data_IF_115785153345
#
_entry.id   IF_115785153345
#
_cell.length_a   1.000
_cell.length_b   1.000
_cell.length_c   1.000
_cell.angle_alpha   90.00
_cell.angle_beta   90.00
_cell.angle_gamma   90.00
#
_symmetry.space_group_name_H-M   'P 1'
#
loop_
_entity.id
_entity.type
_entity.pdbx_description
1 polymer ?
#
# COMPACT_ATOMS: atom_id res chain seq x y z
N UNK A 1 -86.91 10.92 21.97
CA UNK A 1 -85.44 11.15 22.52
C UNK A 1 -84.40 10.02 21.87
N UNK A 2 -83.72 9.98 20.98
CA UNK A 2 -82.66 10.95 20.14
C UNK A 2 -81.38 10.32 21.44
N UNK A 3 -80.88 9.74 20.74
CA UNK A 3 -79.49 8.87 21.33
C UNK A 3 -78.04 9.26 21.31
N UNK A 4 -77.00 8.68 21.90
CA UNK A 4 -75.68 8.44 21.36
C UNK A 4 -75.08 7.18 21.12
N UNK A 5 -74.80 6.84 19.78
CA UNK A 5 -73.53 5.95 19.34
C UNK A 5 -71.89 6.85 19.57
N UNK A 6 -71.32 5.83 20.19
CA UNK A 6 -69.71 5.85 20.50
C UNK A 6 -68.85 5.15 21.12
N UNK A 7 -68.91 4.13 20.25
CA UNK A 7 -67.62 3.33 20.23
C UNK A 7 -66.02 3.58 19.78
N UNK A 8 -65.38 4.46 20.34
CA UNK A 8 -63.87 4.79 19.46
C UNK A 8 -63.77 3.36 19.09
N UNK A 9 -63.52 2.88 17.84
CA UNK A 9 -62.52 2.24 17.10
C UNK A 9 -61.52 2.63 17.04
N UNK A 10 -60.37 1.97 18.08
CA UNK A 10 -59.00 2.60 17.79
C UNK A 10 -58.41 2.12 16.74
N UNK A 11 -58.31 3.03 15.41
CA UNK A 11 -57.94 2.55 13.99
C UNK A 11 -55.98 2.21 14.40
N UNK A 12 -55.62 0.28 14.25
CA UNK A 12 -54.69 0.07 13.69
C UNK A 12 -53.67 0.30 12.98
N UNK A 13 -52.70 1.43 13.03
CA UNK A 13 -51.82 1.84 11.88
C UNK A 13 -51.42 0.33 11.73
N UNK A 14 -51.30 0.08 9.90
CA UNK A 14 -51.44 -1.26 9.19
C UNK A 14 -49.55 -1.12 9.40
N UNK A 15 -49.24 -2.82 10.24
CA UNK A 15 -48.08 -2.93 10.14
C UNK A 15 -47.36 -3.80 8.82
N UNK A 16 -47.03 -2.81 7.76
CA UNK A 16 -46.19 -2.97 6.90
C UNK A 16 -45.00 -3.71 6.46
N UNK A 17 -45.31 -5.46 6.62
CA UNK A 17 -44.19 -5.86 6.79
C UNK A 17 -43.72 -6.34 5.28
N UNK A 18 -42.01 -6.25 4.91
CA UNK A 18 -41.42 -6.50 3.64
C UNK A 18 -41.70 -7.63 3.59
N UNK A 19 -41.90 -8.29 2.30
CA UNK A 19 -42.27 -9.07 0.92
C UNK A 19 -41.04 -10.39 1.14
N UNK A 20 -41.14 -11.75 0.99
CA UNK A 20 -39.91 -12.12 0.45
C UNK A 20 -39.64 -12.08 -0.77
N UNK A 21 -40.73 -11.25 -2.05
CA UNK A 21 -39.90 -10.78 -3.20
C UNK A 21 -39.07 -10.05 -3.22
N UNK A 22 -39.52 -8.98 -2.24
CA UNK A 22 -38.44 -7.48 -2.05
C UNK A 22 -37.06 -8.41 -1.85
N UNK A 23 -37.33 -8.67 -0.79
CA UNK A 23 -35.59 -9.46 -0.31
C UNK A 23 -35.36 -10.18 -1.34
N UNK A 24 -35.91 -11.35 -2.09
CA UNK A 24 -35.23 -12.10 -3.35
C UNK A 24 -34.37 -10.99 -4.34
N UNK A 25 -35.53 -9.87 -4.98
CA UNK A 25 -34.98 -8.95 -6.09
C UNK A 25 -34.06 -8.54 -5.16
N UNK A 26 -33.57 -7.86 -4.12
CA UNK A 26 -32.61 -6.83 -3.29
C UNK A 26 -31.34 -8.28 -3.29
N UNK A 27 -31.58 -9.13 -2.72
CA UNK A 27 -30.08 -9.92 -2.82
C UNK A 27 -29.50 -10.33 -4.51
N UNK A 28 -30.57 -10.40 -5.37
CA UNK A 28 -30.41 -11.06 -6.89
C UNK A 28 -29.29 -9.53 -7.18
N UNK A 29 -29.88 -8.46 -6.99
CA UNK A 29 -28.88 -7.20 -7.36
C UNK A 29 -27.54 -7.16 -6.68
N UNK A 30 -27.61 -7.44 -5.31
CA UNK A 30 -26.39 -7.14 -4.77
C UNK A 30 -25.44 -8.15 -5.03
N UNK A 31 -25.73 -9.72 -6.00
CA UNK A 31 -25.56 -10.56 -6.03
C UNK A 31 -24.50 -10.00 -7.48
N UNK A 32 -25.37 -9.41 -8.01
CA UNK A 32 -24.63 -8.83 -9.61
C UNK A 32 -23.30 -7.45 -9.08
N UNK A 33 -23.97 -6.72 -7.88
CA UNK A 33 -22.97 -5.97 -7.85
C UNK A 33 -21.97 -5.87 -7.11
N UNK A 34 -21.86 -7.05 -6.09
CA UNK A 34 -20.61 -7.72 -5.69
C UNK A 34 -19.58 -8.36 -6.72
N UNK A 35 -20.30 -8.85 -7.65
CA UNK A 35 -19.10 -9.73 -8.68
C UNK A 35 -18.48 -8.85 -9.13
N UNK A 36 -19.14 -7.60 -9.50
CA UNK A 36 -18.64 -6.53 -10.97
C UNK A 36 -17.62 -5.16 -9.94
N UNK A 37 -17.79 -5.77 -8.81
CA UNK A 37 -17.19 -4.26 -7.64
C UNK A 37 -15.73 -5.46 -6.95
N UNK A 38 -15.92 -6.20 -7.05
CA UNK A 38 -14.71 -7.32 -6.38
C UNK A 38 -13.28 -7.16 -7.37
N UNK A 39 -13.53 -7.22 -8.67
CA UNK A 39 -12.60 -7.27 -9.52
C UNK A 39 -11.75 -5.82 -9.43
N UNK A 40 -13.32 -4.78 -9.80
CA UNK A 40 -13.11 -3.18 -9.84
C UNK A 40 -12.24 -2.70 -8.74
N UNK A 41 -12.32 -3.22 -7.56
CA UNK A 41 -11.99 -2.84 -6.31
C UNK A 41 -10.63 -2.76 -6.00
N UNK A 42 -9.87 -4.43 -6.37
CA UNK A 42 -9.13 -4.96 -6.49
C UNK A 42 -7.77 -4.26 -7.81
N UNK A 43 -8.61 -3.64 -9.00
CA UNK A 43 -7.51 -2.60 -9.58
C UNK A 43 -7.38 -1.55 -9.04
N UNK A 44 -8.26 -1.37 -8.49
CA UNK A 44 -7.62 0.44 -7.65
C UNK A 44 -7.09 0.12 -7.38
N UNK A 45 -6.98 -1.02 -5.55
CA UNK A 45 -5.69 -1.34 -4.77
C UNK A 45 -4.37 -1.13 -5.41
N UNK A 46 -4.18 -2.22 -6.43
CA UNK A 46 -2.98 -1.63 -7.11
C UNK A 46 -2.73 -1.12 -8.18
N UNK A 47 -3.84 0.07 -8.13
CA UNK A 47 -2.72 1.23 -8.91
C UNK A 47 -2.20 2.31 -7.42
N UNK A 48 -3.51 1.92 -6.58
CA UNK A 48 -3.22 2.95 -5.14
C UNK A 48 -1.42 2.68 -4.67
N UNK A 49 -1.84 1.07 -4.85
CA UNK A 49 -0.08 0.63 -4.13
C UNK A 49 1.38 0.76 -4.94
N UNK A 50 0.74 0.84 -6.27
CA UNK A 50 2.15 1.04 -7.51
C UNK A 50 2.44 2.86 -7.20
N UNK A 51 1.01 3.35 -7.35
CA UNK A 51 1.70 4.83 -7.31
C UNK A 51 2.49 5.37 -5.61
N UNK A 52 1.55 4.79 -4.85
CA UNK A 52 2.29 4.45 -3.51
C UNK A 52 3.69 4.27 -3.74
N UNK A 53 3.98 2.85 -4.08
CA UNK A 53 5.79 2.76 -4.38
C UNK A 53 6.35 3.84 -4.93
N UNK A 54 6.12 4.23 -6.19
CA UNK A 54 6.33 5.21 -6.88
C UNK A 54 6.87 6.54 -6.46
N UNK A 55 5.66 6.87 -5.75
CA UNK A 55 6.49 7.80 -4.53
C UNK A 55 7.20 7.76 -3.80
N UNK A 56 7.25 6.57 -2.87
CA UNK A 56 8.11 6.44 -1.68
C UNK A 56 9.82 6.05 -2.21
N UNK A 57 9.75 5.75 -3.81
CA UNK A 57 10.81 5.09 -4.58
C UNK A 57 11.69 6.63 -4.26
N UNK A 58 10.99 7.95 -5.03
CA UNK A 58 11.54 8.70 -5.08
C UNK A 58 12.05 9.51 -4.16
N UNK A 59 11.47 9.56 -3.00
CA UNK A 59 11.76 9.83 -1.60
C UNK A 59 12.98 9.35 -1.24
N UNK A 60 12.93 7.82 -1.10
CA UNK A 60 13.75 7.15 -0.77
C UNK A 60 15.40 7.72 -1.77
N UNK A 61 15.34 7.48 -2.88
CA UNK A 61 16.49 7.56 -3.80
C UNK A 61 16.92 9.48 -3.53
N UNK A 62 15.98 10.00 -3.40
CA UNK A 62 16.21 11.33 -2.74
C UNK A 62 17.03 11.62 -1.35
N UNK A 63 16.61 11.27 -0.30
CA UNK A 63 17.24 10.53 0.50
C UNK A 63 18.70 10.13 0.80
N UNK A 64 18.62 9.03 -0.08
CA UNK A 64 20.13 8.15 0.19
C UNK A 64 20.92 9.41 -0.79
N UNK A 65 20.72 10.22 -1.97
CA UNK A 65 21.32 11.06 -2.52
C UNK A 65 22.02 12.07 -1.22
N UNK A 66 20.95 12.74 -0.46
CA UNK A 66 21.23 13.82 0.49
C UNK A 66 22.41 13.02 1.61
N UNK A 67 21.67 11.86 1.96
CA UNK A 67 22.57 11.51 3.39
C UNK A 67 24.27 10.50 2.46
N UNK A 68 24.04 10.52 1.19
CA UNK A 68 25.40 10.44 0.59
C UNK A 68 26.47 11.90 0.32
N UNK A 69 25.29 13.01 0.14
CA UNK A 69 26.57 13.95 -0.07
C UNK A 69 26.60 14.57 1.52
N UNK A 70 26.34 14.15 2.36
CA UNK A 70 26.37 14.70 3.68
C UNK A 70 27.54 13.65 4.26
N UNK A 71 27.39 12.21 4.38
CA UNK A 71 28.48 10.83 4.91
C UNK A 71 29.55 10.70 4.42
N UNK A 72 29.38 11.20 2.75
CA UNK A 72 30.54 9.98 2.01
C UNK A 72 30.21 8.79 1.72
N UNK A 73 29.29 8.05 2.28
CA UNK A 73 28.53 6.77 2.23
C UNK A 73 27.29 6.42 2.25
N UNK A 74 26.75 5.58 1.22
CA UNK A 74 24.97 5.33 1.24
C UNK A 74 24.73 4.46 3.13
N UNK A 75 22.93 4.68 3.20
CA UNK A 75 22.38 3.48 4.19
C UNK A 75 21.45 2.76 3.73
N UNK A 76 22.01 2.18 4.07
CA UNK A 76 22.73 1.08 5.22
C UNK A 76 24.05 1.05 4.47
N UNK A 77 25.54 0.90 5.64
CA UNK A 77 26.35 0.89 4.83
C UNK A 77 26.61 -0.34 3.95
N UNK A 78 27.77 -0.48 3.19
CA UNK A 78 28.16 -1.49 2.59
C UNK A 78 28.00 -2.70 2.97
N UNK A 79 27.12 -3.66 2.27
CA UNK A 79 26.94 -5.23 2.93
C UNK A 79 26.39 -5.61 4.03
N UNK A 80 25.38 -4.37 4.25
CA UNK A 80 24.38 -4.12 5.03
C UNK A 80 23.12 -4.14 4.40
N UNK A 81 22.40 -4.56 5.10
CA UNK A 81 20.85 -4.51 4.09
C UNK A 81 19.57 -4.42 5.06
N UNK A 82 18.72 -3.72 5.16
CA UNK A 82 17.46 -3.14 6.07
C UNK A 82 16.07 -3.56 5.29
N UNK A 83 15.25 -4.55 5.52
CA UNK A 83 14.03 -4.63 5.50
C UNK A 83 12.94 -4.19 6.56
N UNK A 84 12.14 -3.19 6.27
CA UNK A 84 11.14 -2.87 6.18
C UNK A 84 9.94 -3.55 5.49
N UNK A 85 9.46 -4.50 6.69
CA UNK A 85 8.67 -5.69 5.63
C UNK A 85 6.76 -5.36 5.73
N UNK A 86 6.00 -5.43 4.84
CA UNK A 86 4.32 -5.40 5.37
C UNK A 86 3.63 -5.71 6.61
N UNK A 87 2.83 -5.40 7.07
CA UNK A 87 2.87 -5.21 8.28
C UNK A 87 2.31 -6.91 8.98
N UNK A 88 2.48 -7.12 10.12
CA UNK A 88 1.88 -8.63 10.43
C UNK A 88 3.19 -9.95 10.58
N UNK A 89 4.66 -8.84 9.82
CA UNK A 89 6.06 -9.77 9.62
C UNK A 89 6.51 -8.53 10.90
N UNK A 90 7.68 -9.46 11.57
CA UNK A 90 8.66 -9.05 12.47
C UNK A 90 9.28 -7.70 11.62
N UNK A 91 9.44 -6.26 11.80
CA UNK A 91 10.15 -5.38 11.87
C UNK A 91 11.57 -5.58 12.48
N UNK A 92 12.86 -5.42 12.15
CA UNK A 92 13.55 -5.39 13.44
C UNK A 92 13.54 -3.94 14.53
N UNK A 93 13.49 -3.62 15.26
CA UNK A 93 12.81 -2.53 16.27
C UNK A 93 13.46 -1.72 15.83
N UNK A 94 14.52 -0.99 14.76
CA UNK A 94 15.56 0.16 15.00
C UNK A 94 15.18 0.24 13.73
N UNK A 95 14.56 -0.27 12.57
CA UNK A 95 15.09 -0.15 10.97
C UNK A 95 14.09 1.45 10.72
N UNK A 96 12.92 1.14 11.33
CA UNK A 96 12.02 2.54 10.72
C UNK A 96 12.44 3.27 11.38
N UNK A 97 12.95 3.50 12.55
CA UNK A 97 13.38 5.17 13.20
C UNK A 97 15.17 5.55 12.56
N UNK A 98 15.78 4.16 12.11
CA UNK A 98 17.28 4.41 11.56
C UNK A 98 17.16 4.89 10.07
N UNK A 99 15.99 4.46 9.60
CA UNK A 99 15.60 5.52 8.10
C UNK A 99 15.09 6.48 8.25
N UNK A 100 14.43 6.98 9.09
CA UNK A 100 13.93 7.96 9.47
C UNK A 100 14.99 8.94 9.54
N UNK A 101 15.93 8.62 10.27
CA UNK A 101 17.03 9.34 11.50
C UNK A 101 18.09 9.72 10.22
N UNK A 102 18.65 8.48 9.35
CA UNK A 102 19.56 8.72 8.23
C UNK A 102 18.91 9.43 6.74
N UNK A 103 17.67 8.76 6.75
CA UNK A 103 17.48 9.58 5.55
C UNK A 103 16.24 10.57 5.40
N UNK A 104 15.75 11.13 6.69
CA UNK A 104 14.76 11.80 7.24
C UNK A 104 13.45 11.78 6.26
N UNK A 105 12.94 10.29 6.04
CA UNK A 105 11.98 10.16 5.26
C UNK A 105 10.82 8.47 6.72
N UNK A 106 9.94 9.25 6.49
CA UNK A 106 8.86 8.62 7.21
C UNK A 106 8.27 7.35 6.31
N UNK A 107 8.76 6.13 6.79
CA UNK A 107 8.21 5.16 5.59
C UNK A 107 7.04 4.42 6.53
N UNK A 108 5.33 4.33 5.73
CA UNK A 108 4.26 4.36 6.54
C UNK A 108 4.53 3.10 6.74
N UNK A 109 4.20 2.70 7.98
CA UNK A 109 3.40 1.66 9.25
C UNK A 109 1.98 1.23 8.35
N UNK A 110 1.24 0.24 8.65
CA UNK A 110 -0.15 0.20 8.26
C UNK A 110 -0.36 -0.37 7.19
N UNK A 111 0.57 -0.88 5.77
CA UNK A 111 0.39 -1.01 4.67
C UNK A 111 1.27 -2.43 4.25
N UNK A 112 0.87 -2.74 2.96
CA UNK A 112 1.36 -3.76 2.41
C UNK A 112 2.22 -3.91 1.14
N UNK A 113 3.23 -3.12 1.59
CA UNK A 113 4.69 -3.09 0.31
C UNK A 113 5.50 -3.41 1.57
N UNK A 114 6.68 -4.15 0.93
CA UNK A 114 7.49 -4.05 1.97
C UNK A 114 8.84 -3.26 1.20
N UNK A 115 9.70 -2.75 2.29
CA UNK A 115 11.08 -2.54 1.53
C UNK A 115 12.34 -3.00 1.54
N UNK A 116 13.29 -3.19 1.13
CA UNK A 116 14.60 -3.94 0.98
C UNK A 116 15.21 -3.28 0.77
N UNK A 117 16.46 -1.94 1.34
CA UNK A 117 17.18 -1.24 1.05
C UNK A 117 18.40 -2.13 1.59
N UNK A 118 19.99 -2.34 0.27
CA UNK A 118 20.86 -2.69 0.65
C UNK A 118 21.69 -2.20 -0.31
N UNK A 119 23.44 -1.99 0.46
CA UNK A 119 24.36 -1.20 -0.53
C UNK A 119 25.34 -2.62 -0.60
N UNK A 120 26.11 -2.28 -1.73
CA UNK A 120 26.76 -3.45 -2.09
C UNK A 120 28.13 -2.56 -2.86
N UNK A 121 28.95 -3.07 -3.40
CA UNK A 121 30.25 -2.30 -3.86
C UNK A 121 29.98 -2.98 -5.62
N UNK A 122 30.53 -2.23 -6.45
CA UNK A 122 30.76 -2.37 -7.89
C UNK A 122 31.02 -3.71 -8.13
N UNK A 123 31.21 -5.15 -8.74
CA UNK A 123 31.53 -6.08 -9.04
C UNK A 123 32.75 -5.97 -9.39
N UNK A 124 32.37 -4.92 -10.64
CA UNK A 124 33.96 -4.24 -11.30
C UNK A 124 35.03 -3.45 -10.54
N UNK A 125 34.19 -2.72 -9.45
CA UNK A 125 35.36 -1.84 -9.05
C UNK A 125 34.75 -2.00 -7.91
N UNK A 126 36.00 -1.85 -6.27
CA UNK A 126 35.95 -2.50 -4.79
C UNK A 126 35.35 -0.58 -4.22
N UNK A 127 35.76 0.38 -5.38
CA UNK A 127 35.59 1.88 -4.73
C UNK A 127 34.23 2.21 -4.82
N UNK A 128 33.54 1.71 -5.96
CA UNK A 128 31.81 2.57 -6.44
C UNK A 128 31.26 1.71 -5.91
N UNK A 129 30.77 2.38 -4.63
CA UNK A 129 29.02 1.78 -3.86
C UNK A 129 28.32 2.51 -4.91
N UNK A 130 27.09 1.00 -4.81
CA UNK A 130 26.01 0.76 -4.99
C UNK A 130 24.96 0.95 -4.45
N UNK A 131 23.78 1.43 -4.29
CA UNK A 131 22.52 1.38 -3.48
C UNK A 131 21.45 1.01 -4.15
N UNK A 132 20.40 -0.03 -3.69
CA UNK A 132 19.18 -0.43 -4.10
C UNK A 132 18.57 -0.45 -3.34
N UNK A 133 17.29 -0.27 -3.78
CA UNK A 133 15.99 -0.05 -3.31
C UNK A 133 14.81 -1.10 -3.93
N UNK A 134 14.38 -2.07 -3.35
CA UNK A 134 12.97 -2.53 -4.26
C UNK A 134 12.48 -2.43 -2.89
N UNK A 135 11.32 -2.24 -3.41
CA UNK A 135 9.45 -2.02 -2.76
C UNK A 135 9.26 -2.43 -3.64
N UNK A 136 8.15 -3.96 -2.98
CA UNK A 136 7.47 -5.49 -3.22
C UNK A 136 6.04 -5.51 -2.43
N UNK A 137 5.45 -6.40 -3.26
CA UNK A 137 3.89 -6.42 -3.00
C UNK A 137 4.10 -8.11 -3.00
N UNK A 138 2.96 -8.70 -2.30
CA UNK A 138 2.73 -9.92 -2.53
C UNK A 138 1.36 -10.37 -3.86
N UNK A 139 0.83 -8.64 -4.43
CA UNK A 139 0.33 -8.64 -5.07
C UNK A 139 0.94 -8.01 -6.40
N UNK A 140 0.30 -7.85 -7.92
CA UNK A 140 0.81 -7.22 -9.00
C UNK A 140 0.57 -5.50 -8.30
N UNK A 141 1.54 -4.77 -8.70
CA UNK A 141 1.77 -3.52 -8.47
C UNK A 141 1.35 -2.81 -9.65
N UNK A 142 2.28 -3.12 -10.72
CA UNK A 142 1.65 -2.38 -12.32
C UNK A 142 0.73 -3.18 -13.15
N UNK A 143 0.65 -2.61 -14.56
CA UNK A 143 -0.18 -3.28 -15.45
C UNK A 143 0.34 -4.95 -16.09
N UNK A 144 1.76 -4.90 -15.79
CA UNK A 144 2.22 -5.98 -16.68
C UNK A 144 2.50 -7.16 -15.68
N UNK A 145 2.33 -6.98 -14.74
CA UNK A 145 1.87 -8.11 -13.74
C UNK A 145 3.38 -7.82 -12.51
N UNK A 146 3.92 -7.10 -12.72
CA UNK A 146 4.97 -6.78 -12.12
C UNK A 146 4.84 -6.46 -10.37
N UNK A 147 5.63 -7.32 -9.81
CA UNK A 147 5.12 -6.92 -8.20
C UNK A 147 6.00 -6.38 -7.78
N UNK A 148 7.43 -5.55 -8.32
CA UNK A 148 8.01 -4.52 -7.36
C UNK A 148 8.46 -3.84 -7.79
N UNK A 149 9.13 -2.67 -7.71
CA UNK A 149 9.49 -1.52 -8.15
C UNK A 149 11.18 -1.50 -7.67
N UNK A 150 12.10 -1.02 -8.25
CA UNK A 150 13.48 -1.14 -7.95
C UNK A 150 14.14 -0.49 -8.71
N UNK A 151 14.69 0.41 -7.64
CA UNK A 151 15.78 1.41 -7.77
C UNK A 151 17.26 1.43 -7.55
N UNK A 152 17.50 1.54 -8.15
CA UNK A 152 19.30 1.16 -8.04
C UNK A 152 20.45 3.08 -8.17
N UNK A 153 21.24 3.41 -7.41
CA UNK A 153 21.74 4.18 -7.21
C UNK A 153 23.41 4.39 -7.16
N UNK A 154 24.23 5.01 -8.07
CA UNK A 154 25.53 4.84 -7.95
C UNK A 154 26.21 6.54 -6.85
N UNK A 155 27.16 6.19 -7.08
CA UNK A 155 27.86 7.06 -6.31
C UNK A 155 28.20 8.39 -6.77
N UNK A 156 27.57 8.33 -8.19
CA UNK A 156 27.70 9.78 -8.64
C UNK A 156 26.08 10.60 -8.62
N UNK A 157 25.29 9.63 -7.91
CA UNK A 157 24.04 10.55 -8.33
C UNK A 157 22.61 9.80 -9.28
N UNK A 158 23.73 8.93 -9.74
CA UNK A 158 22.76 8.66 -11.09
C UNK A 158 21.91 7.54 -10.57
N UNK A 159 20.86 7.57 -10.99
CA UNK A 159 19.31 6.77 -10.64
C UNK A 159 18.91 5.87 -11.93
N UNK A 160 18.39 4.79 -11.45
CA UNK A 160 17.87 4.12 -12.29
C UNK A 160 16.40 3.09 -11.77
N UNK A 161 15.42 3.39 -12.13
CA UNK A 161 14.30 3.40 -11.79
C UNK A 161 13.83 2.07 -12.63
N UNK A 162 12.65 0.68 -12.43
CA UNK A 162 12.20 0.00 -13.29
C UNK A 162 11.73 -1.08 -12.94
N UNK A 163 10.67 -1.87 -13.08
CA UNK A 163 9.68 -2.52 -12.42
C UNK A 163 10.47 -4.08 -12.67
N UNK A 164 9.92 -4.74 -11.62
CA UNK A 164 10.42 -6.48 -11.95
C UNK A 164 9.47 -7.44 -10.99
N UNK A 165 10.12 -8.47 -11.10
CA UNK A 165 9.23 -9.69 -9.96
C UNK A 165 8.22 -10.25 -11.21
#
# INVERSE_FOLDING_TARGET
>A
MKGRKGTSGSQGKGKNGFTLIELMVVIALVGILALTAVPLYRTWLQRAYGSEASLMMKKLMDGQILYYLENNEFFPKVGQSLLIPAEGTPTPPTAIQDIKDALKIGIPQGHRLDYNIYTYVDPDDPHKPLCMIIISASFPLFKDGHKQLIGKLNWEGKTYIFTGG
#
